data_IF_316873674613
#
_entry.id   IF_316873674613
#
_cell.length_a   1.000
_cell.length_b   1.000
_cell.length_c   1.000
_cell.angle_alpha   90.00
_cell.angle_beta   90.00
_cell.angle_gamma   90.00
#
_symmetry.space_group_name_H-M   'P 1'
#
loop_
_entity.id
_entity.type
_entity.pdbx_description
1 polymer ?
#
# COMPACT_ATOMS: atom_id res chain seq x y z
N UNK A 1 3.93 -1.96 -29.54
CA UNK A 1 3.85 -0.59 -29.30
C UNK A 1 3.33 -0.45 -28.55
N UNK A 2 3.39 0.39 -27.55
CA UNK A 2 2.39 0.45 -26.09
C UNK A 2 1.21 0.91 -26.41
N UNK A 3 0.15 0.04 -25.58
CA UNK A 3 -1.11 0.26 -25.10
C UNK A 3 -1.45 1.07 -24.20
N UNK A 4 -1.77 2.90 -24.59
CA UNK A 4 -1.79 3.61 -23.39
C UNK A 4 -3.60 3.63 -23.31
N UNK A 5 -3.80 3.23 -22.07
CA UNK A 5 -5.31 3.03 -21.39
C UNK A 5 -5.52 4.41 -21.03
N UNK A 6 -4.93 5.62 -20.33
CA UNK A 6 -5.56 6.42 -19.77
C UNK A 6 -3.92 7.10 -19.63
N UNK A 7 -4.21 8.34 -19.90
CA UNK A 7 -3.15 9.56 -19.71
C UNK A 7 -3.62 10.72 -19.44
N UNK A 8 -3.28 11.72 -18.21
CA UNK A 8 -3.61 13.08 -18.29
C UNK A 8 -2.52 13.63 -17.40
N UNK A 9 -2.25 14.50 -17.69
CA UNK A 9 -1.55 15.63 -17.88
C UNK A 9 -2.15 17.13 -17.45
N UNK A 10 -3.60 17.42 -17.64
CA UNK A 10 -4.05 18.58 -17.63
C UNK A 10 -3.62 20.02 -18.09
N UNK A 11 -3.16 19.91 -19.27
CA UNK A 11 -2.48 20.61 -20.50
C UNK A 11 -3.19 21.59 -21.12
N UNK A 12 -4.64 21.25 -21.21
CA UNK A 12 -5.50 21.53 -21.94
C UNK A 12 -6.79 23.43 -20.75
N UNK A 13 -5.92 23.57 -19.92
CA UNK A 13 -6.64 24.60 -19.01
C UNK A 13 -7.95 24.11 -18.17
N UNK A 14 -8.65 24.56 -18.27
CA UNK A 14 -10.30 24.35 -17.49
C UNK A 14 -10.85 23.40 -18.20
N UNK A 15 -10.33 22.62 -19.36
CA UNK A 15 -11.08 21.80 -20.37
C UNK A 15 -11.20 20.42 -19.15
N UNK A 16 -10.10 19.97 -18.19
CA UNK A 16 -10.59 18.77 -18.00
C UNK A 16 -11.78 18.70 -16.79
N UNK A 17 -12.74 19.45 -16.90
CA UNK A 17 -13.76 19.55 -16.03
C UNK A 17 -14.43 18.78 -16.73
N UNK A 18 -14.45 18.30 -18.36
CA UNK A 18 -15.06 17.45 -18.95
C UNK A 18 -14.83 16.23 -19.10
N UNK A 19 -13.63 15.84 -18.63
CA UNK A 19 -13.12 14.76 -18.73
C UNK A 19 -13.41 13.91 -17.27
N UNK A 20 -13.30 14.55 -15.99
CA UNK A 20 -13.40 14.47 -14.59
C UNK A 20 -14.99 14.61 -14.27
N UNK A 21 -15.57 13.65 -12.79
CA UNK A 21 -16.99 13.77 -12.92
C UNK A 21 -16.17 13.60 -11.61
N UNK A 22 -17.25 14.85 -10.83
CA UNK A 22 -17.49 15.34 -9.22
C UNK A 22 -18.89 14.09 -9.37
N UNK A 23 -18.66 13.17 -7.88
CA UNK A 23 -19.23 12.33 -7.51
C UNK A 23 -20.33 13.19 -6.43
N UNK A 24 -21.50 13.21 -6.55
CA UNK A 24 -22.77 13.82 -5.83
C UNK A 24 -23.32 12.59 -4.70
N UNK A 25 -22.75 11.59 -4.41
CA UNK A 25 -22.89 10.86 -3.12
C UNK A 25 -23.17 11.63 -2.07
N UNK A 26 -22.24 12.41 -1.87
CA UNK A 26 -22.21 13.70 -0.85
C UNK A 26 -22.28 15.11 -1.06
N UNK A 27 -23.24 15.44 -0.72
CA UNK A 27 -22.79 17.60 -1.35
C UNK A 27 -21.97 17.87 -0.64
N UNK A 28 -20.86 17.51 0.52
CA UNK A 28 -20.05 18.56 0.86
C UNK A 28 -18.62 17.74 0.83
N UNK A 29 -18.85 17.04 -0.39
CA UNK A 29 -17.37 16.47 -0.99
C UNK A 29 -16.54 18.07 -1.34
N UNK A 30 -15.29 17.79 -1.05
CA UNK A 30 -14.19 18.69 -1.22
C UNK A 30 -13.84 19.01 -2.60
N UNK A 31 -13.73 20.10 -3.12
CA UNK A 31 -13.28 20.28 -4.55
C UNK A 31 -12.22 20.54 -4.92
N UNK A 32 -11.23 20.21 -6.04
CA UNK A 32 -10.68 19.98 -6.49
C UNK A 32 -10.33 21.91 -7.46
N UNK A 33 -8.73 21.86 -7.64
CA UNK A 33 -8.67 23.27 -8.66
C UNK A 33 -7.51 21.99 -9.38
N UNK A 34 -7.27 23.30 -10.51
CA UNK A 34 -6.17 23.15 -11.44
C UNK A 34 -5.10 24.18 -10.59
N UNK A 35 -3.98 23.80 -10.36
CA UNK A 35 -2.96 24.10 -9.60
C UNK A 35 -1.37 23.73 -10.05
N UNK A 36 -0.40 24.46 -9.86
CA UNK A 36 1.21 23.63 -9.90
C UNK A 36 1.37 23.99 -8.87
N UNK A 37 0.35 24.49 -7.77
CA UNK A 37 0.95 25.06 -6.28
C UNK A 37 2.16 26.27 -5.92
N UNK A 38 2.30 26.40 -4.46
CA UNK A 38 3.57 27.29 -4.20
C UNK A 38 4.74 27.44 -5.22
N UNK A 39 5.51 26.23 -5.25
CA UNK A 39 6.58 26.20 -5.72
C UNK A 39 6.45 25.05 -7.07
N UNK A 40 6.87 25.11 -8.24
CA UNK A 40 7.10 24.05 -9.29
C UNK A 40 8.01 23.80 -10.36
N UNK A 41 8.37 23.26 -11.52
CA UNK A 41 9.32 23.12 -12.24
C UNK A 41 8.47 24.19 -13.49
N UNK A 42 7.96 24.26 -13.93
CA UNK A 42 6.99 25.06 -14.83
C UNK A 42 5.89 25.38 -14.50
N UNK A 43 5.18 26.55 -14.36
CA UNK A 43 3.77 26.94 -13.68
C UNK A 43 2.60 26.38 -14.56
N UNK A 44 2.99 25.98 -15.94
CA UNK A 44 1.86 25.42 -16.86
C UNK A 44 1.61 23.96 -17.12
N UNK A 45 2.85 23.46 -17.32
CA UNK A 45 3.31 21.95 -17.45
C UNK A 45 2.98 21.11 -16.07
N UNK A 46 3.13 22.07 -14.93
CA UNK A 46 3.42 21.48 -13.61
C UNK A 46 1.82 21.09 -13.12
N UNK A 47 0.78 22.08 -13.61
CA UNK A 47 -0.42 22.45 -13.41
C UNK A 47 -1.03 20.73 -13.21
N UNK A 48 -1.49 20.21 -11.78
CA UNK A 48 -2.13 19.53 -11.50
C UNK A 48 -3.69 19.49 -10.69
N UNK A 49 -4.31 18.04 -10.23
CA UNK A 49 -5.81 18.46 -9.28
C UNK A 49 -4.98 18.78 -7.67
N UNK A 50 -5.19 20.20 -7.16
CA UNK A 50 -5.31 20.35 -6.25
C UNK A 50 -6.37 20.02 -5.02
N UNK A 51 -6.48 19.68 -4.12
CA UNK A 51 -7.27 19.77 -2.82
C UNK A 51 -6.99 20.99 -2.69
N UNK A 52 -8.66 21.45 -2.02
CA UNK A 52 -8.55 22.56 -1.56
C UNK A 52 -9.28 23.69 -0.07
N UNK A 53 -9.86 21.84 0.39
CA UNK A 53 -10.96 22.52 1.19
C UNK A 53 -10.38 21.64 2.38
N UNK A 54 -10.49 21.85 3.58
CA UNK A 54 -9.37 20.85 4.82
C UNK A 54 -10.75 20.18 5.26
N UNK A 55 -10.32 19.09 5.91
CA UNK A 55 -11.38 18.40 6.54
C UNK A 55 -12.33 17.71 5.75
N UNK A 56 -12.23 17.31 4.53
CA UNK A 56 -13.05 16.78 3.25
C UNK A 56 -12.96 15.61 2.95
N UNK A 57 -13.88 14.46 2.84
CA UNK A 57 -13.49 13.50 1.65
C UNK A 57 -13.53 14.14 0.52
N UNK A 58 -13.24 13.89 -0.42
CA UNK A 58 -12.85 13.76 -2.11
C UNK A 58 -13.05 12.93 -3.13
N UNK A 59 -14.13 13.05 -3.64
CA UNK A 59 -14.36 11.76 -5.00
C UNK A 59 -14.68 12.31 -6.57
N UNK A 60 -13.65 12.49 -7.14
CA UNK A 60 -13.23 13.03 -8.38
C UNK A 60 -12.88 12.00 -9.69
N UNK A 61 -13.44 11.44 -10.58
CA UNK A 61 -12.90 10.16 -11.61
C UNK A 61 -13.47 10.69 -13.06
N UNK A 62 -12.36 10.07 -13.42
CA UNK A 62 -12.24 10.08 -15.11
C UNK A 62 -12.68 8.63 -15.69
N UNK A 63 -12.92 8.34 -16.55
CA UNK A 63 -13.21 7.40 -17.37
C UNK A 63 -12.53 7.31 -18.96
N UNK A 64 -12.89 5.92 -19.56
CA UNK A 64 -11.30 5.48 -20.21
C UNK A 64 -12.46 4.55 -20.81
N UNK A 65 -11.79 3.90 -22.20
CA UNK A 65 -12.08 3.45 -22.97
C UNK A 65 -12.17 1.39 -21.78
N UNK A 66 -13.09 0.67 -22.04
CA UNK A 66 -12.56 -0.72 -20.57
C UNK A 66 -11.69 -1.14 -21.08
N UNK A 67 -10.81 -1.98 -20.71
CA UNK A 67 -9.62 -2.81 -21.26
C UNK A 67 -9.78 -4.03 -19.96
N UNK A 68 -9.59 -5.24 -20.40
CA UNK A 68 -8.86 -6.14 -19.58
C UNK A 68 -7.31 -6.10 -19.68
N UNK A 69 -6.52 -6.83 -18.65
CA UNK A 69 -5.08 -6.66 -18.14
C UNK A 69 -4.65 -8.60 -18.46
N UNK A 70 -5.99 -9.56 -18.79
CA UNK A 70 -5.26 -10.48 -19.21
C UNK A 70 -5.06 -10.81 -20.32
N UNK A 71 -3.40 -11.93 -19.61
CA UNK A 71 -2.78 -11.90 -20.70
C UNK A 71 -1.44 -10.44 -20.82
N UNK A 72 -1.77 -9.80 -20.16
CA UNK A 72 -0.89 -8.64 -20.29
C UNK A 72 -0.30 -8.00 -19.07
N UNK A 73 0.53 -6.98 -19.34
CA UNK A 73 1.34 -5.92 -17.90
C UNK A 73 0.12 -5.27 -17.65
N UNK A 74 0.02 -4.70 -16.54
CA UNK A 74 -0.41 -3.35 -16.38
C UNK A 74 0.63 -2.76 -15.67
N UNK A 75 0.57 -1.45 -15.81
CA UNK A 75 1.28 -0.32 -15.03
C UNK A 75 0.52 0.76 -14.77
N UNK A 76 0.45 1.12 -13.42
CA UNK A 76 -0.54 2.38 -13.15
C UNK A 76 0.61 3.41 -12.58
N UNK A 77 0.52 4.49 -12.96
CA UNK A 77 1.75 5.78 -12.41
C UNK A 77 1.19 7.27 -12.56
N UNK A 78 1.16 7.91 -11.35
CA UNK A 78 1.15 8.99 -11.08
C UNK A 78 2.02 9.66 -10.30
N UNK A 79 1.69 11.33 -9.93
CA UNK A 79 2.59 11.56 -9.52
C UNK A 79 1.78 12.60 -8.36
N UNK A 80 2.44 12.34 -7.08
CA UNK A 80 1.51 13.34 -5.75
C UNK A 80 2.84 14.18 -4.95
N UNK A 81 2.23 15.25 -4.76
CA UNK A 81 2.82 16.17 -4.45
C UNK A 81 2.07 16.80 -2.89
N UNK A 82 2.50 16.31 -1.64
CA UNK A 82 2.10 17.15 -0.40
C UNK A 82 2.79 17.91 0.12
N UNK A 83 2.31 19.47 -0.66
CA UNK A 83 3.12 20.81 -0.64
C UNK A 83 2.72 21.43 0.86
N UNK A 84 1.32 21.01 1.18
CA UNK A 84 1.26 21.39 2.35
C UNK A 84 1.69 20.56 3.74
N UNK A 85 2.90 19.66 3.25
CA UNK A 85 3.37 19.14 4.23
C UNK A 85 2.07 18.33 5.47
N UNK A 86 1.66 17.45 4.82
CA UNK A 86 0.34 16.35 4.98
C UNK A 86 0.27 15.68 6.19
N UNK A 87 -0.29 16.31 7.51
CA UNK A 87 -0.09 15.19 8.54
C UNK A 87 -1.29 14.45 8.66
N UNK A 88 -2.57 14.14 7.61
CA UNK A 88 -3.31 13.00 7.66
C UNK A 88 -4.22 13.41 6.26
N UNK A 89 -3.91 12.41 5.25
CA UNK A 89 -4.81 12.13 4.45
C UNK A 89 -4.27 11.22 3.11
N UNK A 90 -5.25 10.85 2.36
CA UNK A 90 -5.22 9.67 1.62
C UNK A 90 -4.23 11.16 -0.08
N UNK A 91 -3.24 10.32 -0.74
CA UNK A 91 -2.89 10.49 -1.73
C UNK A 91 -3.03 9.29 -2.88
N UNK A 92 -4.00 8.35 -3.09
CA UNK A 92 -3.44 7.51 -3.79
C UNK A 92 -4.92 7.00 -4.80
N UNK A 93 -4.77 6.25 -5.75
CA UNK A 93 -5.71 6.08 -6.55
C UNK A 93 -6.58 5.12 -6.45
N UNK A 94 -7.85 5.00 -7.10
CA UNK A 94 -8.46 3.54 -7.32
C UNK A 94 -8.75 3.71 -8.44
N UNK A 95 -8.63 2.03 -8.92
CA UNK A 95 -8.89 1.73 -10.66
C UNK A 95 -10.37 0.80 -10.89
N UNK A 96 -11.62 1.18 -11.14
CA UNK A 96 -12.82 0.77 -11.13
C UNK A 96 -12.86 -0.28 -12.19
N UNK A 97 -13.75 -1.30 -12.06
CA UNK A 97 -14.42 -1.59 -13.03
C UNK A 97 -15.42 -0.75 -14.28
N UNK A 98 -15.61 -1.59 -14.86
CA UNK A 98 -17.49 -1.31 -16.10
C UNK A 98 -18.66 -0.88 -15.03
N UNK A 99 -19.23 -0.35 -15.05
CA UNK A 99 -20.66 -0.32 -14.06
C UNK A 99 -20.58 0.66 -12.84
N UNK A 100 -19.45 1.32 -12.71
CA UNK A 100 -19.23 2.46 -11.90
C UNK A 100 -20.04 3.29 -12.30
N UNK A 101 -20.76 3.94 -11.25
CA UNK A 101 -21.64 5.14 -11.70
C UNK A 101 -20.55 6.04 -10.85
N UNK A 102 -20.07 6.74 -11.83
CA UNK A 102 -19.02 8.19 -11.36
C UNK A 102 -19.69 9.18 -10.51
N UNK A 103 -21.29 9.54 -10.39
CA UNK A 103 -22.22 10.64 -10.09
C UNK A 103 -21.94 10.06 -8.58
N UNK A 104 -22.08 8.60 -8.59
CA UNK A 104 -22.44 8.24 -7.33
C UNK A 104 -20.66 7.54 -6.69
N UNK A 105 -20.13 7.89 -6.71
CA UNK A 105 -18.56 6.85 -6.29
C UNK A 105 -18.58 7.59 -4.59
N UNK A 106 -18.41 6.56 -4.36
CA UNK A 106 -18.14 6.92 -2.53
C UNK A 106 -17.00 5.64 -2.28
N UNK A 107 -16.80 6.06 -0.69
CA UNK A 107 -15.67 5.23 0.26
C UNK A 107 -16.21 3.62 -0.03
N UNK A 108 -17.36 3.10 -0.32
CA UNK A 108 -17.39 1.69 -0.37
C UNK A 108 -17.94 0.97 -1.44
N UNK A 109 -18.02 2.29 -2.83
CA UNK A 109 -17.41 1.85 -4.62
C UNK A 109 -16.97 0.42 -4.39
N UNK A 110 -17.42 -0.59 -4.86
CA UNK A 110 -16.06 -1.39 -5.91
C UNK A 110 -15.26 -1.41 -6.40
N UNK A 111 -14.24 -1.07 -5.90
CA UNK A 111 -13.03 -1.20 -7.16
C UNK A 111 -12.15 -2.46 -7.44
N UNK A 112 -11.21 -2.77 -8.37
CA UNK A 112 -10.36 -3.93 -8.65
C UNK A 112 -8.79 -3.37 -7.89
N UNK A 113 -8.29 -2.05 -8.06
CA UNK A 113 -6.95 -2.14 -7.12
C UNK A 113 -7.25 -0.34 -6.72
N UNK A 114 -6.43 -0.15 -5.55
CA UNK A 114 -5.84 0.48 -4.76
C UNK A 114 -4.59 1.23 -5.04
N UNK A 115 -3.63 1.72 -5.30
CA UNK A 115 -2.96 2.31 -5.12
C UNK A 115 -1.96 3.41 -4.69
N UNK A 116 -1.27 3.63 -3.83
CA UNK A 116 -0.60 5.07 -3.73
C UNK A 116 -0.32 5.18 -1.72
N UNK A 117 -0.02 6.35 -1.66
CA UNK A 117 0.29 6.79 -0.25
C UNK A 117 -0.65 7.19 0.44
N UNK A 118 -0.49 6.65 1.50
CA UNK A 118 -1.38 7.11 2.79
C UNK A 118 -0.63 7.47 4.27
N UNK A 119 -0.81 8.88 4.58
CA UNK A 119 0.10 9.14 5.69
C UNK A 119 -0.98 9.86 6.43
N UNK A 120 -0.96 9.43 8.03
CA UNK A 120 -1.52 10.06 9.02
C UNK A 120 -0.56 9.91 10.41
N UNK A 121 -0.28 10.89 10.49
CA UNK A 121 0.33 10.75 11.78
C UNK A 121 1.62 10.32 11.65
N UNK A 122 2.99 10.33 12.78
CA UNK A 122 4.27 9.72 12.80
C UNK A 122 4.15 8.34 12.10
N UNK A 123 2.63 7.25 12.50
CA UNK A 123 2.79 6.04 12.62
C UNK A 123 2.46 5.33 11.70
N UNK A 124 1.50 5.86 10.67
CA UNK A 124 1.52 5.83 9.29
C UNK A 124 2.21 6.55 7.82
N UNK A 125 2.55 6.37 7.34
CA UNK A 125 3.52 6.77 6.12
C UNK A 125 3.65 5.54 5.11
N UNK A 126 2.70 5.14 4.65
CA UNK A 126 3.02 3.61 3.80
C UNK A 126 1.96 4.41 2.48
N UNK A 127 2.52 2.90 1.51
CA UNK A 127 1.76 2.64 0.06
C UNK A 127 0.89 2.20 0.14
N UNK A 128 -0.18 1.87 0.09
CA UNK A 128 -1.19 1.10 -0.01
C UNK A 128 -1.37 0.31 -1.56
N UNK A 129 -0.87 -1.04 -1.27
CA UNK A 129 -1.01 -1.90 -2.37
C UNK A 129 -2.48 -2.92 -2.39
N UNK A 130 -3.51 -2.71 -2.60
CA UNK A 130 -5.11 -3.63 -2.25
C UNK A 130 -5.62 -3.96 -3.87
N UNK A 131 -5.39 -5.56 -3.83
CA UNK A 131 -6.41 -6.13 -4.64
C UNK A 131 -7.83 -6.88 -4.42
N UNK A 132 -8.34 -6.22 -5.17
CA UNK A 132 -10.24 -7.09 -4.85
C UNK A 132 -9.84 -8.49 -5.23
N UNK A 133 -10.01 -9.92 -4.82
CA UNK A 133 -10.41 -10.71 -5.01
C UNK A 133 -11.20 -11.13 -4.49
N UNK A 134 -12.08 -12.10 -5.55
CA UNK A 134 -13.27 -13.14 -5.16
C UNK A 134 -14.05 -12.31 -4.37
N UNK A 135 -14.17 -10.76 -4.78
CA UNK A 135 -15.33 -9.82 -3.85
C UNK A 135 -14.78 -9.38 -2.37
N UNK A 136 -13.28 -9.38 -2.14
CA UNK A 136 -12.51 -8.92 -1.11
C UNK A 136 -11.70 -8.04 -1.54
N UNK A 137 -11.42 -7.19 -0.49
CA UNK A 137 -9.93 -6.18 -0.85
C UNK A 137 -9.15 -7.04 -0.08
N UNK A 138 -8.25 -6.96 -0.29
CA UNK A 138 -6.99 -7.93 0.06
C UNK A 138 -5.26 -6.87 0.39
N UNK A 139 -5.23 -7.05 1.03
CA UNK A 139 -3.66 -5.54 1.14
C UNK A 139 -2.50 -6.52 1.39
N UNK A 140 -1.87 -5.93 0.74
CA UNK A 140 -0.21 -6.27 0.96
C UNK A 140 0.39 -6.43 2.36
N UNK A 141 0.91 -7.41 2.37
CA UNK A 141 1.62 -7.95 3.55
C UNK A 141 2.87 -7.30 3.91
N UNK A 142 3.78 -6.15 3.35
CA UNK A 142 4.64 -6.17 3.39
C UNK A 142 4.51 -4.76 3.30
N UNK A 143 5.40 -3.80 4.27
CA UNK A 143 5.47 -2.17 4.29
C UNK A 143 6.04 -1.92 3.68
N UNK A 144 5.48 -0.49 2.87
CA UNK A 144 5.99 -0.11 1.38
C UNK A 144 5.83 1.52 2.46
N UNK A 145 7.45 1.81 2.73
CA UNK A 145 7.28 2.92 3.22
C UNK A 145 6.72 4.24 1.98
N UNK A 146 6.07 5.36 2.44
CA UNK A 146 6.04 6.75 1.59
C UNK A 146 6.82 7.70 1.66
N UNK A 147 6.65 8.60 0.89
CA UNK A 147 7.71 9.46 0.65
C UNK A 147 6.76 10.58 1.54
N UNK A 148 7.13 11.66 2.71
CA UNK A 148 6.80 11.90 3.31
C UNK A 148 7.10 13.82 3.47
N UNK A 149 8.00 14.21 2.57
CA UNK A 149 8.24 15.41 2.41
C UNK A 149 7.63 16.51 1.42
N UNK A 150 7.74 17.59 1.10
CA UNK A 150 6.64 18.55 -0.16
C UNK A 150 7.04 18.42 -1.20
N UNK A 151 7.76 17.53 -1.67
CA UNK A 151 7.86 17.53 -3.07
C UNK A 151 7.37 16.39 -4.18
N UNK A 152 7.19 16.80 -5.36
CA UNK A 152 6.87 15.62 -6.16
C UNK A 152 7.06 14.56 -6.17
N UNK A 153 6.42 13.20 -5.99
CA UNK A 153 6.99 11.74 -6.16
C UNK A 153 6.10 11.38 -6.98
N UNK A 154 6.82 10.56 -7.72
CA UNK A 154 6.40 9.50 -8.64
C UNK A 154 5.97 8.10 -7.83
N UNK A 155 5.00 7.52 -8.25
CA UNK A 155 4.64 5.98 -7.79
C UNK A 155 4.16 5.47 -9.01
N UNK A 156 4.85 4.09 -8.91
CA UNK A 156 4.25 3.41 -10.28
C UNK A 156 3.99 2.04 -9.81
N UNK A 157 3.09 1.37 -10.01
CA UNK A 157 2.76 -0.32 -9.79
C UNK A 157 2.78 -0.83 -11.03
N UNK A 158 3.72 -1.96 -11.24
CA UNK A 158 3.14 -2.56 -12.14
C UNK A 158 2.95 -4.13 -11.79
N UNK A 159 2.16 -4.89 -12.40
CA UNK A 159 1.08 -6.06 -12.11
C UNK A 159 1.60 -6.67 -13.40
N UNK A 160 2.56 -8.16 -13.44
CA UNK A 160 2.64 -8.80 -14.50
C UNK A 160 1.61 -10.28 -14.43
N UNK A 161 1.59 -10.55 -15.78
CA UNK A 161 0.67 -12.11 -15.93
C UNK A 161 1.23 -13.06 -15.25
N UNK A 162 2.21 -13.03 -15.12
CA UNK A 162 2.98 -14.18 -14.28
C UNK A 162 2.90 -14.07 -13.05
N UNK A 163 1.75 -13.63 -12.76
CA UNK A 163 1.41 -13.23 -11.15
C UNK A 163 2.03 -12.44 -10.36
N UNK A 164 3.46 -11.88 -11.00
CA UNK A 164 4.85 -11.25 -10.16
C UNK A 164 4.15 -9.26 -10.20
N UNK A 165 4.91 -8.54 -9.53
CA UNK A 165 4.56 -7.34 -9.54
C UNK A 165 5.61 -6.74 -8.87
N UNK A 166 5.86 -5.41 -9.12
CA UNK A 166 6.80 -4.55 -8.93
C UNK A 166 6.36 -2.91 -8.37
N UNK A 167 6.70 -2.16 -7.24
CA UNK A 167 6.35 -1.46 -6.86
C UNK A 167 7.44 -0.45 -6.73
N UNK A 168 7.53 0.96 -7.43
CA UNK A 168 8.50 1.78 -7.82
C UNK A 168 8.58 2.92 -7.21
N UNK A 169 9.06 4.11 -6.48
CA UNK A 169 8.85 5.61 -5.99
C UNK A 169 10.00 6.17 -6.77
N UNK A 170 10.03 7.77 -7.38
CA UNK A 170 10.62 8.35 -8.32
C UNK A 170 11.61 7.23 -9.48
N UNK A 171 11.04 6.27 -9.79
CA UNK A 171 11.44 5.66 -10.47
C UNK A 171 12.74 4.58 -10.14
N UNK A 172 12.59 4.39 -8.77
CA UNK A 172 13.64 3.10 -8.09
C UNK A 172 12.46 2.28 -7.54
N UNK A 173 12.88 0.86 -7.51
CA UNK A 173 12.56 0.03 -7.45
C UNK A 173 12.36 -0.34 -5.90
N UNK A 174 11.09 -0.49 -5.03
CA UNK A 174 11.58 0.06 -3.47
C UNK A 174 10.42 -1.72 -2.94
N UNK A 175 9.68 -2.22 -3.84
CA UNK A 175 9.31 -3.44 -3.90
C UNK A 175 8.92 -4.16 -4.73
N UNK A 176 9.37 -5.65 -4.51
CA UNK A 176 9.02 -6.78 -5.51
C UNK A 176 8.26 -7.99 -5.07
N UNK A 177 7.99 -8.94 -5.83
CA UNK A 177 7.58 -10.09 -5.52
C UNK A 177 6.72 -10.84 -6.44
N UNK A 178 6.14 -11.75 -5.74
CA UNK A 178 4.87 -12.89 -6.06
C UNK A 178 3.47 -12.18 -5.52
N UNK A 179 3.31 -12.17 -6.10
CA UNK A 179 1.31 -11.99 -5.95
C UNK A 179 0.53 -12.98 -4.87
N UNK A 180 0.73 -13.86 -4.93
CA UNK A 180 0.86 -15.43 -4.07
C UNK A 180 1.44 -15.13 -2.66
N UNK A 181 3.02 -14.76 -2.09
CA UNK A 181 3.28 -14.83 -1.23
C UNK A 181 3.46 -13.39 -0.73
N UNK A 182 2.97 -12.56 -1.41
CA UNK A 182 2.77 -11.30 -0.43
C UNK A 182 1.38 -10.86 -0.39
N UNK A 183 0.33 -11.32 -0.33
CA UNK A 183 -1.15 -11.37 -0.40
C UNK A 183 -1.39 -12.55 0.18
N UNK A 184 -2.61 -12.62 0.95
CA UNK A 184 -3.45 -13.75 1.33
C UNK A 184 -4.34 -13.71 0.67
N UNK A 185 -4.33 -14.29 -0.95
CA UNK A 185 -5.23 -14.50 -1.60
C UNK A 185 -5.33 -15.50 -1.46
N UNK A 186 -4.87 -16.52 -1.30
CA UNK A 186 -5.43 -17.65 -1.73
C UNK A 186 -5.15 -18.99 -0.46
N UNK A 187 -5.64 -19.90 0.34
CA UNK A 187 -5.24 -20.88 1.44
C UNK A 187 -3.50 -20.71 1.47
N UNK A 188 -3.59 -21.19 2.76
CA UNK A 188 -2.27 -21.21 2.97
C UNK A 188 -1.65 -22.89 2.14
N UNK A 189 -0.14 -23.02 1.53
CA UNK A 189 -0.04 -24.14 0.97
C UNK A 189 0.18 -25.76 1.85
N UNK A 190 0.35 -25.46 3.33
CA UNK A 190 0.50 -26.04 4.32
C UNK A 190 -0.09 -25.71 5.75
N UNK A 191 -0.85 -26.52 5.99
CA UNK A 191 -1.61 -26.45 7.83
C UNK A 191 -0.90 -27.76 8.38
N UNK A 192 -1.07 -27.45 9.32
CA UNK A 192 -0.98 -28.08 10.68
C UNK A 192 -1.71 -29.33 10.48
N UNK A 193 -1.10 -30.85 10.79
CA UNK A 193 -1.73 -31.86 10.13
C UNK A 193 -3.23 -32.06 11.73
N UNK A 194 -4.32 -32.32 11.31
CA UNK A 194 -5.20 -32.08 11.98
C UNK A 194 -5.11 -33.33 13.24
N UNK A 195 -4.62 -34.60 12.33
CA UNK A 195 -4.57 -35.65 12.80
C UNK A 195 -3.43 -35.82 14.16
N UNK A 196 -2.27 -35.02 14.25
CA UNK A 196 -1.19 -35.41 15.28
C UNK A 196 -1.67 -34.70 16.13
N UNK A 197 -1.08 -35.00 17.20
CA UNK A 197 -1.26 -33.87 18.50
C UNK A 197 0.09 -34.24 19.43
N UNK A 198 0.11 -33.54 20.05
CA UNK A 198 1.44 -33.62 20.97
C UNK A 198 1.15 -34.75 21.84
N UNK A 199 2.40 -36.04 21.78
CA UNK A 199 2.06 -36.68 22.59
C UNK A 199 2.25 -36.63 24.38
N UNK A 200 1.75 -37.18 25.14
CA UNK A 200 1.46 -37.04 26.54
C UNK A 200 2.35 -36.98 27.14
N UNK A 201 3.01 -38.23 26.99
CA UNK A 201 4.69 -37.87 27.10
C UNK A 201 5.85 -37.65 26.92
N UNK A 202 5.90 -36.43 25.92
CA UNK A 202 6.35 -35.57 25.32
C UNK A 202 6.67 -33.93 26.47
N UNK A 203 7.98 -34.06 26.94
CA UNK A 203 8.33 -33.69 27.58
C UNK A 203 9.65 -32.31 27.27
N UNK A 204 8.87 -31.24 27.41
CA UNK A 204 9.62 -29.62 26.74
C UNK A 204 10.44 -29.16 27.80
N UNK A 205 10.38 -29.62 28.77
CA UNK A 205 10.92 -28.87 30.19
C UNK A 205 12.44 -29.94 29.66
N UNK A 206 13.45 -28.18 29.88
CA UNK A 206 14.99 -29.01 29.83
C UNK A 206 15.41 -29.04 30.93
N UNK A 207 14.77 -27.98 32.32
CA UNK A 207 15.17 -28.40 33.95
C UNK A 207 13.83 -28.60 34.73
N UNK A 208 14.27 -29.28 35.52
CA UNK A 208 13.35 -30.13 36.53
C UNK A 208 13.87 -30.47 37.62
N UNK A 209 12.88 -30.53 38.96
CA UNK A 209 13.54 -30.18 40.39
C UNK A 209 14.29 -31.53 40.44
N UNK A 210 15.49 -31.77 41.10
CA UNK A 210 16.34 -32.41 41.18
C UNK A 210 15.63 -33.44 42.27
N UNK A 211 15.35 -34.96 41.87
CA UNK A 211 14.29 -35.88 42.64
C UNK A 211 14.93 -36.26 43.87
N UNK A 212 16.35 -36.37 43.72
CA UNK A 212 16.79 -36.84 44.90
C UNK A 212 17.63 -35.26 45.87
N UNK A 213 17.14 -34.45 46.00
CA UNK A 213 17.06 -32.77 46.40
C UNK A 213 16.03 -33.35 47.41
N UNK A 214 16.49 -32.68 48.94
CA UNK A 214 14.93 -32.52 49.86
C UNK A 214 15.09 -31.59 50.72
N UNK A 215 14.08 -31.09 51.61
CA UNK A 215 14.26 -30.18 52.20
C UNK A 215 14.99 -30.26 53.56
N UNK A 216 15.84 -29.67 53.94
CA UNK A 216 16.97 -29.57 55.01
C UNK A 216 15.87 -29.63 56.36
N UNK A 217 15.83 -30.55 57.44
CA UNK A 217 14.71 -30.48 58.62
C UNK A 217 15.24 -29.28 59.19
N UNK A 218 16.17 -28.35 58.94
CA UNK A 218 16.41 -27.13 59.99
C UNK A 218 16.28 -26.43 58.85
N UNK A 219 15.97 -26.03 57.82
CA UNK A 219 15.80 -25.08 56.83
C UNK A 219 14.63 -23.77 57.27
N UNK A 220 13.37 -24.47 58.13
CA UNK A 220 12.80 -23.37 59.23
C UNK A 220 13.14 -22.92 59.93
N UNK A 221 14.19 -23.18 60.75
CA UNK A 221 14.97 -23.06 62.05
C UNK A 221 16.12 -21.79 61.42
N UNK A 222 16.39 -21.94 60.59
CA UNK A 222 17.82 -20.65 60.15
C UNK A 222 17.08 -19.14 59.76
N UNK A 223 16.02 -19.18 59.58
CA UNK A 223 15.12 -17.77 59.44
C UNK A 223 15.59 -17.03 58.22
N UNK A 224 16.37 -17.45 57.15
CA UNK A 224 16.70 -16.74 56.17
C UNK A 224 16.31 -16.93 54.61
N UNK A 225 15.14 -17.65 55.04
CA UNK A 225 15.15 -17.59 53.32
C UNK A 225 13.49 -17.93 52.68
N UNK A 226 12.94 -17.47 53.36
CA UNK A 226 11.21 -18.29 52.73
C UNK A 226 11.30 -19.82 52.35
N UNK A 227 10.25 -19.89 51.49
CA UNK A 227 10.05 -21.30 50.91
C UNK A 227 11.28 -21.82 50.12
N UNK A 228 10.86 -23.21 50.48
CA UNK A 228 12.52 -23.81 50.26
C UNK A 228 12.00 -24.40 49.18
N UNK A 229 13.01 -24.59 47.59
CA UNK A 229 12.78 -24.59 46.59
C UNK A 229 14.23 -25.97 46.04
N UNK A 230 13.43 -27.58 45.79
CA UNK A 230 14.67 -27.86 44.84
C UNK A 230 15.53 -27.51 44.25
N UNK A 231 16.90 -28.03 43.89
CA UNK A 231 17.56 -27.66 43.22
C UNK A 231 17.47 -28.00 41.60
N UNK A 232 17.14 -27.42 40.59
CA UNK A 232 17.32 -27.50 39.05
C UNK A 232 18.42 -28.19 38.90
N UNK A 233 17.96 -29.65 37.99
CA UNK A 233 18.96 -30.20 37.02
C UNK A 233 18.55 -30.66 35.40
N UNK A 234 19.40 -30.70 34.69
CA UNK A 234 18.99 -31.11 33.20
C UNK A 234 17.85 -32.41 33.36
N UNK A 235 16.79 -32.14 32.27
CA UNK A 235 15.96 -33.39 32.45
C UNK A 235 16.15 -34.00 31.62
N UNK A 236 16.39 -35.59 31.53
CA UNK A 236 17.44 -36.54 31.13
C UNK A 236 16.07 -37.26 30.23
N UNK A 237 14.69 -36.77 30.15
CA UNK A 237 13.81 -36.84 29.14
C UNK A 237 13.53 -35.69 28.45
N UNK A 238 14.21 -35.08 28.34
CA UNK A 238 13.85 -33.63 27.82
C UNK A 238 14.11 -33.56 26.15
N UNK A 239 13.24 -33.78 25.40
CA UNK A 239 12.82 -34.24 23.94
C UNK A 239 12.98 -32.62 23.44
N UNK A 240 13.14 -31.83 23.30
CA UNK A 240 12.89 -30.18 23.12
C UNK A 240 11.32 -29.87 22.51
N UNK A 241 11.13 -28.66 22.10
CA UNK A 241 10.09 -28.25 21.56
C UNK A 241 9.38 -28.91 20.60
N UNK A 242 8.08 -29.17 21.19
CA UNK A 242 7.05 -30.30 19.83
C UNK A 242 6.55 -29.86 18.74
N UNK A 243 7.46 -29.55 17.62
CA UNK A 243 7.05 -29.05 16.38
C UNK A 243 5.46 -29.75 15.14
N UNK A 244 4.52 -29.47 16.03
CA UNK A 244 3.39 -30.03 15.41
C UNK A 244 3.37 -30.10 13.67
N UNK A 245 3.46 -31.24 13.34
CA UNK A 245 3.66 -31.92 11.74
C UNK A 245 2.59 -31.14 10.73
N UNK A 246 2.92 -30.68 9.43
CA UNK A 246 2.88 -30.13 8.37
C UNK A 246 2.10 -30.95 7.53
N UNK A 247 1.14 -30.86 7.01
CA UNK A 247 0.70 -31.37 5.68
C UNK A 247 -0.15 -30.51 4.51
N UNK A 248 0.08 -30.95 3.50
CA UNK A 248 -0.32 -30.00 2.25
C UNK A 248 -1.97 -30.20 2.57
N UNK A 249 -2.32 -28.38 2.50
CA UNK A 249 -3.85 -28.47 2.77
C UNK A 249 -4.54 -28.59 1.45
N UNK A 250 -5.74 -29.74 1.37
CA UNK A 250 -6.44 -30.32 0.20
C UNK A 250 -7.66 -28.69 -0.22
N UNK A 251 -7.30 -27.80 0.41
CA UNK A 251 -8.46 -26.90 -0.08
C UNK A 251 -7.25 -25.77 -0.63
N UNK A 252 -6.42 -26.06 -1.22
CA UNK A 252 -5.56 -25.01 -1.82
C UNK A 252 -5.57 -25.35 -2.88
N UNK A 253 -5.52 -24.47 -3.94
CA UNK A 253 -5.50 -24.55 -5.48
C UNK A 253 -4.99 -23.74 -5.78
N UNK A 254 -3.86 -23.17 -6.86
CA UNK A 254 -3.19 -22.60 -7.35
C UNK A 254 -4.08 -21.16 -8.24
N UNK A 255 -3.81 -20.15 -8.54
CA UNK A 255 -4.51 -19.57 -9.07
C UNK A 255 -3.55 -18.84 -10.29
N UNK A 256 -3.29 -18.74 -11.36
CA UNK A 256 -2.76 -18.31 -12.12
C UNK A 256 -3.09 -17.07 -13.13
N UNK A 257 -4.82 -16.71 -12.31
CA UNK A 257 -5.13 -15.25 -12.85
C UNK A 257 -5.59 -14.55 -11.69
N UNK A 258 -4.68 -14.70 -10.35
CA UNK A 258 -4.95 -13.76 -9.86
C UNK A 258 -4.63 -11.66 -9.73
N UNK A 259 -3.85 -12.01 -10.68
CA UNK A 259 -3.75 -10.38 -11.53
C UNK A 259 -4.41 -9.62 -12.20
N UNK A 260 -5.41 -10.75 -12.71
CA UNK A 260 -5.96 -10.76 -13.60
C UNK A 260 -7.48 -10.19 -13.62
N UNK A 261 -8.11 -9.20 -14.25
CA UNK A 261 -9.64 -8.36 -14.17
C UNK A 261 -10.11 -8.40 -15.42
N UNK A 262 -11.55 -8.62 -15.89
CA UNK A 262 -12.12 -8.36 -16.64
C UNK A 262 -12.31 -7.03 -17.42
N UNK A 263 -12.55 -5.85 -16.50
CA UNK A 263 -12.39 -4.68 -16.71
C UNK A 263 -12.28 -3.85 -15.93
N UNK A 264 -11.05 -2.54 -16.50
CA UNK A 264 -10.91 -1.30 -15.79
C UNK A 264 -11.62 -0.26 -16.84
N UNK A 265 -12.07 0.63 -16.03
CA UNK A 265 -13.01 1.65 -17.14
C UNK A 265 -12.85 3.03 -16.42
N UNK A 266 -12.44 3.22 -15.12
CA UNK A 266 -12.53 4.34 -14.47
C UNK A 266 -11.51 4.14 -13.65
N UNK A 267 -10.46 5.95 -13.62
CA UNK A 267 -9.87 5.99 -12.46
C UNK A 267 -10.52 6.87 -11.44
N UNK A 268 -10.21 6.78 -10.33
CA UNK A 268 -10.80 7.99 -9.08
C UNK A 268 -10.57 8.14 -8.41
N UNK A 269 -9.77 9.24 -7.45
CA UNK A 269 -9.61 9.86 -6.42
C UNK A 269 -10.93 10.19 -5.23
N UNK A 270 -10.52 9.23 -4.57
CA UNK A 270 -11.74 8.74 -2.82
C UNK A 270 -10.77 8.70 -2.26
N UNK A 271 -10.43 9.99 -1.42
CA UNK A 271 -9.77 9.90 -0.64
C UNK A 271 -10.31 11.22 0.86
N UNK A 272 -9.60 10.67 1.96
CA UNK A 272 -9.70 11.49 2.63
C UNK A 272 -8.89 12.54 3.04
N UNK A 273 -8.74 13.91 3.60
CA UNK A 273 -7.80 15.13 3.88
C UNK A 273 -7.98 15.46 5.01
N UNK A 274 -7.32 15.58 6.00
CA UNK A 274 -7.59 16.83 6.95
C UNK A 274 -6.60 18.21 6.91
N UNK A 275 -5.84 18.57 5.90
CA UNK A 275 -5.61 19.51 5.57
C UNK A 275 -5.09 19.03 4.36
N UNK A 276 -5.57 20.22 3.80
CA UNK A 276 -5.41 20.15 1.39
C UNK A 276 -4.40 20.72 1.52
N UNK A 277 -4.01 20.69 0.39
CA UNK A 277 -2.87 20.94 -0.41
C UNK A 277 -2.21 20.35 -1.34
N UNK A 278 -2.41 18.64 -1.43
CA UNK A 278 -1.96 17.59 -2.15
C UNK A 278 -2.42 18.00 -4.03
N UNK A 279 -1.59 17.77 -4.43
CA UNK A 279 -1.42 17.67 -5.90
C UNK A 279 -0.82 16.54 -6.31
N UNK A 280 -2.36 16.21 -7.83
CA UNK A 280 -2.35 15.03 -8.14
C UNK A 280 -1.96 15.35 -9.66
N UNK A 281 -1.13 14.57 -10.78
CA UNK A 281 -1.02 14.94 -12.15
C UNK A 281 -0.35 13.65 -12.50
N UNK A 282 0.04 13.80 -13.88
CA UNK A 282 0.74 12.77 -15.06
C UNK A 282 0.54 11.43 -14.70
N UNK A 283 -0.88 11.38 -14.73
CA UNK A 283 -1.85 10.01 -14.44
C UNK A 283 -1.20 9.04 -16.05
N UNK A 284 -1.11 8.08 -15.47
CA UNK A 284 -0.84 7.15 -16.71
C UNK A 284 -1.30 5.46 -16.01
N UNK A 285 -2.00 5.30 -17.12
CA UNK A 285 -2.56 3.70 -17.20
C UNK A 285 -2.13 2.58 -18.72
N UNK A 286 -0.98 2.10 -18.32
CA UNK A 286 -0.42 1.49 -19.74
C UNK A 286 -0.23 -0.28 -19.78
N UNK A 287 0.31 -0.56 -20.91
CA UNK A 287 0.63 -1.88 -20.95
C UNK A 287 2.66 -2.07 -21.12
N UNK A 288 3.33 -1.00 -20.97
CA UNK A 288 4.29 -1.19 -21.30
C UNK A 288 5.35 -0.40 -20.11
N UNK A 289 5.97 -1.35 -19.48
CA UNK A 289 7.35 -1.26 -18.70
C UNK A 289 8.26 0.09 -18.84
N UNK A 290 8.74 -0.05 -20.06
CA UNK A 290 9.55 1.09 -20.37
C UNK A 290 9.44 2.12 -20.76
N UNK A 291 7.66 2.61 -21.45
CA UNK A 291 7.34 3.59 -22.07
C UNK A 291 6.80 4.40 -20.28
N UNK A 292 6.45 3.83 -19.26
CA UNK A 292 5.76 3.87 -17.75
C UNK A 292 7.63 5.18 -17.34
N UNK A 293 8.28 4.15 -17.54
CA UNK A 293 9.96 4.77 -16.70
C UNK A 293 10.29 6.08 -17.96
N UNK A 294 10.22 5.78 -18.75
CA UNK A 294 10.47 6.95 -19.48
C UNK A 294 9.86 8.44 -19.84
N UNK A 295 8.31 8.38 -19.55
CA UNK A 295 7.56 9.03 -18.99
C UNK A 295 7.71 9.36 -17.68
N UNK A 296 7.68 8.91 -17.23
CA UNK A 296 7.89 9.40 -14.99
C UNK A 296 9.61 10.15 -15.25
N UNK A 297 10.51 9.70 -16.09
CA UNK A 297 11.80 10.58 -16.50
C UNK A 297 11.78 11.94 -16.96
N UNK A 298 10.06 11.95 -17.66
CA UNK A 298 9.80 13.45 -18.53
C UNK A 298 9.24 14.05 -17.66
N UNK A 299 8.45 13.42 -16.72
CA UNK A 299 7.21 13.92 -15.87
C UNK A 299 7.90 14.63 -14.63
N UNK A 300 8.29 13.66 -13.65
CA UNK A 300 9.02 14.30 -12.57
C UNK A 300 9.82 14.04 -12.49
N UNK A 301 10.81 13.12 -13.24
CA UNK A 301 12.56 13.73 -13.66
C UNK A 301 12.53 14.94 -14.09
N UNK A 302 11.64 15.59 -14.75
CA UNK A 302 12.49 17.04 -14.95
C UNK A 302 12.05 17.75 -13.64
N UNK A 303 10.61 17.62 -13.18
CA UNK A 303 10.65 19.19 -12.27
C UNK A 303 11.37 18.52 -11.38
N UNK A 304 11.82 17.67 -10.58
CA UNK A 304 12.02 17.83 -9.49
C UNK A 304 13.51 18.53 -9.14
N UNK A 305 14.14 18.64 -10.15
CA UNK A 305 15.48 19.97 -9.71
C UNK A 305 14.49 21.24 -9.28
N UNK A 306 14.07 21.45 -10.18
CA UNK A 306 13.49 23.58 -11.11
C UNK A 306 12.71 23.23 -9.59
N UNK A 307 11.54 22.37 -8.97
CA UNK A 307 10.96 22.77 -8.13
C UNK A 307 11.70 22.65 -6.76
N UNK A 308 12.60 22.20 -6.59
CA UNK A 308 13.52 21.79 -5.11
C UNK A 308 14.34 23.66 -5.40
N UNK A 309 14.98 23.78 -6.69
CA UNK A 309 15.70 25.46 -6.70
C UNK A 309 14.30 26.37 -6.09
N UNK A 310 13.51 26.23 -6.64
CA UNK A 310 12.28 27.07 -6.08
C UNK A 310 12.24 27.13 -4.80
N UNK A 311 11.71 26.45 -4.40
CA UNK A 311 11.69 25.70 -2.88
C UNK A 311 12.65 26.21 -2.06
N UNK A 312 13.91 26.15 -1.87
CA UNK A 312 14.78 26.57 -1.81
C UNK A 312 15.21 27.88 -1.45
N UNK A 313 14.91 28.72 -2.54
CA UNK A 313 14.78 30.14 -3.06
C UNK A 313 13.89 30.74 -2.26
N UNK A 314 12.71 30.77 -2.18
CA UNK A 314 11.74 31.00 -1.39
C UNK A 314 12.15 30.65 0.15
N UNK A 315 12.50 29.65 0.41
CA UNK A 315 13.24 29.65 2.08
C UNK A 315 14.24 30.48 2.26
N UNK A 316 14.74 30.68 1.97
CA UNK A 316 16.13 31.69 1.86
C UNK A 316 15.53 32.92 1.88
N UNK A 317 14.66 33.77 0.76
CA UNK A 317 13.72 34.96 1.15
C UNK A 317 13.25 34.61 2.29
N UNK A 318 12.14 33.95 2.95
CA UNK A 318 11.82 34.05 4.13
C UNK A 318 12.93 34.29 5.08
N UNK A 319 13.74 33.89 5.18
CA UNK A 319 14.96 33.89 6.48
C UNK A 319 15.13 35.27 6.23
N UNK A 320 15.31 36.08 5.69
CA UNK A 320 15.90 37.56 5.16
C UNK A 320 14.51 38.10 5.85
#
# INVERSE_FOLDING_TARGET
DPAIYFKEQFLDGDAWTNRWVESKHKSDFGKFVLSSGKFYGDLEKDKGLQTSQDARFYALSAKFEPFSNKGQTLVVQFTVKHEQNIDCGGGYVKLFPSGLDQKDMHGDSEYNIMFGPDICGPGTKKVHVIFNYKGKNVLINKDIRSKDDEFTHLYTLIVRPDNTYEVKIDNSQVESGSLEDDWDFLPPKKIKDPDAAKPEDWDERAKIDDPTDSKPEDWDKGGSGGEWKPRQIDNPDYKGTWIHPEIDNPEYSPDANIYAYDSFAVLGLDLWQVKSGTIFDNFLITNDEAYAEEFGNETWGVTKAAEKQMKDKQDEEQRL
#
